data_IF_914783694115
#
_entry.id   IF_914783694115
#
_cell.length_a   1.000
_cell.length_b   1.000
_cell.length_c   1.000
_cell.angle_alpha   90.00
_cell.angle_beta   90.00
_cell.angle_gamma   90.00
#
_symmetry.space_group_name_H-M   'P 1'
#
loop_
_entity.id
_entity.type
_entity.pdbx_description
1 polymer ?
#
# COMPACT_ATOMS: atom_id res chain seq x y z
N UNK A 1 -3.99 -7.05 -5.89
CA UNK A 1 -4.19 -6.23 -5.47
C UNK A 1 -2.42 -4.95 -5.75
N UNK A 2 -1.19 -5.53 -5.26
CA UNK A 2 0.28 -4.86 -5.68
C UNK A 2 0.06 -4.70 -6.86
N UNK A 3 0.04 -5.92 -7.80
CA UNK A 3 0.36 -5.18 -9.28
C UNK A 3 -0.54 -4.47 -9.62
N UNK A 4 -2.16 -4.64 -9.46
CA UNK A 4 -2.90 -3.38 -9.99
C UNK A 4 -3.00 -2.15 -9.40
N UNK A 5 -2.13 -1.68 -8.21
CA UNK A 5 -1.80 -0.44 -7.91
C UNK A 5 -0.87 0.27 -8.67
N UNK A 6 0.02 -1.31 -9.05
CA UNK A 6 1.09 -0.79 -9.73
C UNK A 6 1.15 -0.09 -11.02
N UNK A 7 -0.15 -1.03 -11.60
CA UNK A 7 -0.64 -0.56 -12.68
C UNK A 7 -1.57 0.77 -13.02
N UNK A 8 -2.17 1.10 -11.99
CA UNK A 8 -2.73 2.58 -11.63
C UNK A 8 -1.82 3.47 -11.23
N UNK A 9 -0.95 3.52 -10.82
CA UNK A 9 -0.16 4.12 -10.67
C UNK A 9 0.83 4.66 -11.49
N UNK A 10 1.14 3.21 -12.07
CA UNK A 10 1.75 3.59 -13.91
C UNK A 10 0.75 4.55 -14.88
N UNK A 11 -0.26 4.64 -14.83
CA UNK A 11 -1.45 4.92 -15.81
C UNK A 11 -2.14 6.31 -15.19
N UNK A 12 -1.81 6.57 -14.05
CA UNK A 12 -2.32 7.98 -13.39
C UNK A 12 -1.02 8.51 -13.97
N UNK A 13 0.91 8.31 -14.00
CA UNK A 13 1.70 9.01 -14.43
C UNK A 13 1.57 9.53 -15.61
N UNK A 14 0.84 8.79 -16.59
CA UNK A 14 0.90 8.77 -17.83
C UNK A 14 -0.30 9.78 -17.77
N UNK A 15 -1.07 9.74 -17.53
CA UNK A 15 -2.76 10.57 -17.49
C UNK A 15 -2.05 12.66 -17.19
N UNK A 16 -1.68 12.03 -15.69
CA UNK A 16 -0.84 13.61 -14.95
C UNK A 16 -0.38 14.69 -16.05
N UNK A 17 0.45 13.70 -17.00
CA UNK A 17 1.37 14.65 -17.88
C UNK A 17 0.36 15.21 -19.61
N UNK A 18 -0.56 15.17 -19.62
CA UNK A 18 -1.76 15.50 -20.57
C UNK A 18 -1.67 16.28 -19.70
N UNK A 19 -2.16 17.50 -21.05
CA UNK A 19 -2.43 18.72 -20.62
C UNK A 19 -3.45 19.51 -19.92
N UNK A 20 -3.64 19.64 -18.54
CA UNK A 20 -5.08 19.65 -17.92
C UNK A 20 -5.55 18.58 -17.53
N UNK A 21 -5.29 17.32 -18.01
CA UNK A 21 -6.26 16.39 -18.01
C UNK A 21 -6.92 16.25 -16.60
N UNK A 22 -6.24 16.11 -15.43
CA UNK A 22 -6.60 16.08 -14.29
C UNK A 22 -7.22 17.06 -13.43
N UNK A 23 -7.16 18.53 -14.35
CA UNK A 23 -8.16 20.15 -13.93
C UNK A 23 -9.46 19.42 -14.77
N UNK A 24 -9.94 18.74 -15.74
CA UNK A 24 -10.99 18.13 -16.53
C UNK A 24 -11.74 17.11 -15.68
N UNK A 25 -10.86 16.28 -15.91
CA UNK A 25 -11.27 14.79 -16.01
C UNK A 25 -10.94 13.80 -15.00
N UNK A 26 -11.76 13.08 -14.02
CA UNK A 26 -11.17 12.32 -12.83
C UNK A 26 -9.91 11.38 -13.38
N UNK A 27 -9.14 11.41 -12.86
CA UNK A 27 -7.31 10.06 -13.13
C UNK A 27 -8.10 8.75 -13.05
N UNK A 28 -9.11 8.04 -12.22
CA UNK A 28 -9.27 7.28 -12.11
C UNK A 28 -10.26 6.59 -12.94
N UNK A 29 -11.50 7.21 -13.57
CA UNK A 29 -12.34 7.09 -14.43
C UNK A 29 -12.15 7.73 -15.91
N UNK A 30 -11.55 8.71 -15.62
CA UNK A 30 -11.23 9.51 -17.26
C UNK A 30 -12.98 10.05 -17.64
N UNK A 31 -13.45 10.22 -16.26
CA UNK A 31 -14.90 10.62 -17.23
C UNK A 31 -14.38 12.18 -16.50
N UNK A 32 -15.44 13.10 -17.43
CA UNK A 32 -15.27 14.76 -17.64
C UNK A 32 -15.67 14.72 -16.12
N UNK A 33 -15.56 16.02 -15.36
CA UNK A 33 -15.73 16.69 -13.91
C UNK A 33 -17.33 17.64 -14.30
N UNK A 34 -17.99 17.64 -13.90
CA UNK A 34 -19.46 18.50 -14.19
C UNK A 34 -19.91 19.21 -13.00
N UNK A 35 -20.18 20.84 -12.90
CA UNK A 35 -20.20 21.22 -12.24
C UNK A 35 -21.02 20.23 -11.10
N UNK A 36 -22.25 19.88 -11.26
CA UNK A 36 -23.55 19.27 -10.55
C UNK A 36 -23.68 17.70 -10.52
N UNK A 37 -23.54 17.14 -11.64
CA UNK A 37 -23.37 15.41 -11.38
C UNK A 37 -22.14 14.99 -11.16
N UNK A 38 -20.99 15.49 -11.70
CA UNK A 38 -19.60 15.08 -11.24
C UNK A 38 -18.59 16.10 -10.59
N UNK A 39 -18.84 16.35 -9.49
CA UNK A 39 -17.86 17.34 -8.92
C UNK A 39 -16.29 16.86 -8.49
N UNK A 40 -15.47 17.58 -8.73
CA UNK A 40 -14.54 17.74 -8.54
C UNK A 40 -13.82 17.40 -7.08
N UNK A 41 -13.43 16.72 -6.99
CA UNK A 41 -12.56 16.15 -4.97
C UNK A 41 -10.99 16.08 -5.26
N UNK A 42 -10.33 16.19 -4.51
CA UNK A 42 -8.81 16.70 -4.13
C UNK A 42 -8.62 14.94 -3.64
N UNK A 43 -7.84 14.08 -3.86
CA UNK A 43 -7.03 12.77 -2.95
C UNK A 43 -6.03 13.69 -2.07
N UNK A 44 -6.51 13.22 -0.63
CA UNK A 44 -5.61 13.52 -0.08
C UNK A 44 -4.06 12.82 -0.26
N UNK A 45 -3.71 11.79 -0.81
CA UNK A 45 -2.46 11.22 -0.68
C UNK A 45 -1.99 11.40 -1.87
N UNK A 46 -2.67 11.17 -3.00
CA UNK A 46 -1.85 11.58 -4.21
C UNK A 46 -2.32 13.37 -5.25
N UNK A 47 -3.24 13.81 -4.49
CA UNK A 47 -3.23 15.10 -5.00
C UNK A 47 -4.08 14.93 -6.22
N UNK A 48 -4.15 14.17 -6.77
CA UNK A 48 -5.12 13.77 -7.78
C UNK A 48 -6.86 14.21 -7.72
N UNK A 49 -7.09 15.20 -8.53
CA UNK A 49 -8.62 15.79 -8.75
C UNK A 49 -9.12 13.94 -9.40
N UNK A 50 -10.78 13.57 -8.61
CA UNK A 50 -11.15 12.54 -8.38
C UNK A 50 -12.55 13.36 -8.53
N UNK A 51 -13.58 11.92 -9.07
CA UNK A 51 -15.14 12.43 -9.00
C UNK A 51 -15.16 11.63 -7.79
N UNK A 52 -16.66 11.84 -7.35
CA UNK A 52 -17.32 10.87 -6.04
C UNK A 52 -17.30 9.42 -6.41
N UNK A 53 -17.25 8.99 -7.25
CA UNK A 53 -17.98 7.34 -7.33
C UNK A 53 -16.23 6.97 -7.52
N UNK A 54 -15.33 7.52 -7.67
CA UNK A 54 -13.78 6.97 -7.70
C UNK A 54 -12.97 7.80 -5.68
N UNK A 55 -13.64 8.17 -5.22
CA UNK A 55 -13.46 8.49 -4.09
C UNK A 55 -14.32 8.28 -2.39
N UNK A 56 -13.95 8.04 -1.49
CA UNK A 56 -14.22 8.26 -0.34
C UNK A 56 -13.76 8.77 0.93
N UNK A 57 -15.22 9.55 1.70
CA UNK A 57 -14.36 10.67 2.54
C UNK A 57 -14.00 10.09 3.99
N UNK A 58 -12.57 9.67 4.24
CA UNK A 58 -11.74 9.44 5.48
C UNK A 58 -12.29 10.68 6.26
N UNK A 59 -13.07 10.08 7.68
CA UNK A 59 -13.82 10.77 8.78
C UNK A 59 -12.87 10.94 9.68
N UNK A 60 -11.48 10.05 9.31
CA UNK A 60 -10.36 10.02 10.33
C UNK A 60 -9.32 11.22 9.80
N UNK A 61 -9.29 11.46 8.68
CA UNK A 61 -8.08 12.36 8.26
C UNK A 61 -9.41 14.37 7.70
N UNK A 62 -10.64 13.84 7.86
CA UNK A 62 -11.41 14.85 7.22
C UNK A 62 -11.28 15.51 6.00
N UNK A 63 -10.65 14.41 5.24
CA UNK A 63 -10.48 14.44 3.72
C UNK A 63 -10.34 13.24 2.42
N UNK A 64 -10.30 13.63 1.55
CA UNK A 64 -10.93 12.41 0.35
C UNK A 64 -10.15 11.72 -0.05
N UNK A 65 -10.65 10.59 -0.08
CA UNK A 65 -9.24 9.64 -0.37
C UNK A 65 -9.83 9.13 -1.88
N UNK A 66 -8.73 8.88 -2.84
CA UNK A 66 -9.39 7.77 -4.11
C UNK A 66 -9.60 6.28 -3.99
N UNK A 67 -9.68 5.65 -4.24
CA UNK A 67 -10.13 4.08 -4.66
C UNK A 67 -8.82 3.41 -4.34
N UNK A 68 -7.76 3.97 -5.21
CA UNK A 68 -5.90 3.40 -5.82
C UNK A 68 -5.84 3.79 -3.84
N UNK A 69 -5.34 4.91 -3.67
CA UNK A 69 -4.80 5.57 -2.10
C UNK A 69 -5.45 4.32 -1.21
N UNK A 70 -6.99 4.51 -0.94
CA UNK A 70 -7.51 4.02 0.15
C UNK A 70 -7.10 2.48 0.35
N UNK A 71 -7.19 1.44 -1.47
CA UNK A 71 -6.91 -0.13 -1.15
C UNK A 71 -5.10 0.14 -1.24
N UNK A 72 -4.23 1.40 -1.50
CA UNK A 72 -3.35 1.03 -1.19
C UNK A 72 -2.39 1.26 0.61
N UNK A 73 -3.64 2.02 1.69
CA UNK A 73 -3.27 2.21 3.17
C UNK A 73 -3.47 0.62 3.47
N UNK A 74 -4.51 0.16 3.31
CA UNK A 74 -5.48 -1.17 3.22
C UNK A 74 -3.99 -2.30 3.06
N UNK A 75 -3.28 -2.35 1.70
CA UNK A 75 -2.33 -3.20 1.29
C UNK A 75 -0.99 -3.20 2.42
N UNK A 76 -0.23 -1.63 2.64
CA UNK A 76 0.66 -1.24 3.45
C UNK A 76 0.49 -2.33 4.80
N UNK A 77 -0.95 -1.80 5.32
CA UNK A 77 -1.59 -2.54 6.27
C UNK A 77 -1.41 -3.64 6.79
N UNK A 78 -1.75 -4.37 5.69
CA UNK A 78 -1.76 -6.23 5.55
C UNK A 78 -0.15 -6.62 5.52
N UNK A 79 0.79 -5.57 5.10
CA UNK A 79 1.76 -6.13 4.68
C UNK A 79 2.94 -5.95 5.74
N UNK A 80 2.11 -5.29 6.98
CA UNK A 80 2.71 -4.90 8.17
C UNK A 80 2.40 -6.32 9.11
N UNK A 81 1.03 -6.43 9.52
CA UNK A 81 0.93 -7.88 9.98
C UNK A 81 1.06 -9.03 9.58
N UNK A 82 1.36 -9.52 8.18
CA UNK A 82 2.01 -10.05 7.80
C UNK A 82 3.28 -10.64 8.18
N UNK A 83 4.08 -9.68 8.12
CA UNK A 83 5.66 -9.24 8.50
C UNK A 83 5.61 -9.84 10.28
N UNK A 84 4.43 -8.88 11.09
CA UNK A 84 4.72 -9.57 12.43
C UNK A 84 4.15 -10.84 12.32
N UNK A 85 3.21 -11.22 11.68
CA UNK A 85 3.07 -12.86 12.30
C UNK A 85 3.97 -13.53 11.79
N UNK A 86 4.69 -13.68 10.63
CA UNK A 86 6.15 -14.38 10.37
C UNK A 86 7.26 -13.97 11.57
N UNK A 87 7.19 -13.10 11.96
CA UNK A 87 8.06 -12.72 13.13
C UNK A 87 7.88 -13.76 14.25
N UNK A 88 6.42 -13.81 14.62
CA UNK A 88 6.07 -14.40 15.68
C UNK A 88 6.73 -15.93 15.33
N UNK A 89 5.82 -16.21 14.06
CA UNK A 89 6.35 -17.67 13.66
C UNK A 89 7.67 -18.59 13.94
N UNK A 90 8.83 -17.55 13.44
CA UNK A 90 9.64 -17.79 13.62
C UNK A 90 10.44 -18.07 14.95
N UNK A 91 9.93 -17.21 15.65
CA UNK A 91 10.30 -17.10 17.44
C UNK A 91 9.59 -18.12 17.55
N UNK A 92 8.59 -18.25 17.46
CA UNK A 92 8.10 -19.73 17.89
C UNK A 92 9.08 -21.35 17.73
N UNK A 93 9.40 -21.06 16.35
CA UNK A 93 10.07 -22.12 15.88
C UNK A 93 11.02 -22.28 16.14
N UNK A 94 12.36 -21.04 17.18
CA UNK A 94 13.66 -20.53 17.52
C UNK A 94 13.53 -21.15 18.79
N UNK A 95 11.95 -20.96 19.56
CA UNK A 95 12.10 -21.50 20.67
C UNK A 95 11.61 -23.31 21.12
N UNK A 96 10.93 -23.75 19.79
CA UNK A 96 10.97 -25.37 19.89
C UNK A 96 12.37 -26.00 19.36
N UNK A 97 13.48 -25.27 18.99
CA UNK A 97 14.37 -26.10 18.79
C UNK A 97 15.05 -26.52 19.88
N UNK A 98 15.89 -27.63 19.72
CA UNK A 98 16.37 -28.58 20.64
C UNK A 98 17.49 -27.67 21.12
N UNK A 99 18.34 -27.74 22.32
CA UNK A 99 19.20 -26.70 22.45
C UNK A 99 20.20 -27.53 21.57
N UNK A 100 21.51 -26.81 21.06
CA UNK A 100 21.95 -26.68 20.49
C UNK A 100 23.30 -27.50 21.61
N UNK A 101 23.77 -28.61 21.44
CA UNK A 101 25.05 -29.35 22.29
C UNK A 101 26.08 -28.58 21.90
N UNK A 102 26.36 -27.59 23.06
CA UNK A 102 27.85 -27.24 23.03
C UNK A 102 28.83 -28.11 23.86
N UNK A 103 29.29 -29.23 23.11
CA UNK A 103 29.97 -30.19 23.30
C UNK A 103 31.02 -30.93 21.89
N UNK A 104 31.82 -29.99 21.57
CA UNK A 104 33.31 -30.33 21.17
C UNK A 104 34.58 -29.79 21.05
N UNK A 105 34.50 -28.89 22.36
CA UNK A 105 36.05 -28.92 22.53
C UNK A 105 36.48 -29.88 23.89
N UNK A 106 37.24 -31.21 23.11
CA UNK A 106 38.61 -32.11 23.68
C UNK A 106 38.74 -33.12 23.32
N UNK A 107 39.90 -32.92 22.34
CA UNK A 107 40.64 -33.73 22.49
C UNK A 107 42.47 -33.52 21.73
N UNK A 108 42.86 -32.88 22.60
CA UNK A 108 43.77 -33.53 23.34
C UNK A 108 45.14 -34.24 22.42
N UNK A 109 46.30 -32.83 22.18
CA UNK A 109 47.60 -33.27 21.61
C UNK A 109 48.52 -33.53 22.79
N UNK A 110 48.95 -34.60 22.66
CA UNK A 110 49.60 -34.93 24.43
C UNK A 110 51.06 -36.19 24.04
N UNK A 111 52.17 -35.77 23.55
CA UNK A 111 53.13 -36.59 23.78
C UNK A 111 53.45 -36.50 21.85
#
# INVERSE_FOLDING_TARGET
MKQELAEEGSRCSILSKQHRFNEHCCIRCCAPFTFLLNPKRLCLDCQYNVCKTCCTYSKRDKAWLCSACQKGRWAKQLEVFETENKALDIMVEVLKAPPQDASSMSKGKGR
#
